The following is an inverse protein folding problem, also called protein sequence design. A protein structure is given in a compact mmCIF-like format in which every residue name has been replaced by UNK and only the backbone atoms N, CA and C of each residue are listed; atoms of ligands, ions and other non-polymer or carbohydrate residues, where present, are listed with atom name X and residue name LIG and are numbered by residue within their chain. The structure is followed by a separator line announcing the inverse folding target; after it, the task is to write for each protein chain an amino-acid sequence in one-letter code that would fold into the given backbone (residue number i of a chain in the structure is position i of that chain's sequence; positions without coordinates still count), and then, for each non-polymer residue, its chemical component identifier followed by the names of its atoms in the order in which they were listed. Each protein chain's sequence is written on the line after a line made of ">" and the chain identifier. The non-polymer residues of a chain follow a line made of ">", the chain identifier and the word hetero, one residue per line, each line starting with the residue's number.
data_IF_671104751789
#
_entry.id   IF_671104751789
#
_cell.length_a   1.000
_cell.length_b   1.000
_cell.length_c   1.000
_cell.angle_alpha   90.00
_cell.angle_beta   90.00
_cell.angle_gamma   90.00
#
_symmetry.space_group_name_H-M   'P 1'
#
loop_
_entity.id
_entity.type
_entity.pdbx_description
1 polymer ?
#
# COMPACT_ATOMS: atom_id res chain seq x y z
N UNK A 1 31.17 5.90 15.39
CA UNK A 1 29.76 4.95 14.89
C UNK A 1 29.06 6.70 14.88
N UNK A 2 28.51 6.89 13.45
CA UNK A 2 27.27 7.83 13.49
C UNK A 2 26.05 6.53 13.43
N UNK A 3 25.14 6.79 14.04
CA UNK A 3 23.80 6.77 13.33
C UNK A 3 23.20 7.36 12.96
N UNK A 4 22.14 6.90 11.80
CA UNK A 4 20.86 7.36 11.12
C UNK A 4 19.38 6.62 11.52
N UNK A 5 18.50 7.24 11.42
CA UNK A 5 17.25 6.40 11.05
C UNK A 5 17.39 5.56 10.15
N UNK A 6 18.10 5.67 8.84
CA UNK A 6 18.39 4.80 7.49
C UNK A 6 19.65 4.00 7.50
N UNK A 7 20.89 4.24 7.70
CA UNK A 7 21.85 3.45 7.85
C UNK A 7 22.28 3.81 9.09
N UNK A 8 23.59 2.61 9.57
CA UNK A 8 24.66 2.69 10.50
C UNK A 8 25.77 3.22 9.89
N UNK A 9 26.78 3.78 9.96
CA UNK A 9 28.06 4.40 9.84
C UNK A 9 29.12 4.13 10.82
N UNK A 10 29.81 2.96 10.45
CA UNK A 10 31.05 2.55 11.03
C UNK A 10 32.60 2.81 10.73
N UNK A 11 32.95 3.25 11.37
CA UNK A 11 34.24 4.33 11.17
C UNK A 11 35.57 3.35 12.21
N UNK A 12 36.37 2.75 11.36
CA UNK A 12 37.43 2.67 11.81
C UNK A 12 38.78 2.34 11.35
N UNK A 13 40.26 2.07 12.10
CA UNK A 13 41.48 2.11 10.92
C UNK A 13 41.33 2.93 9.62
N UNK A 14 40.86 4.03 9.16
CA UNK A 14 41.05 4.87 7.77
C UNK A 14 39.66 4.75 7.47
N UNK A 15 39.00 3.14 7.36
CA UNK A 15 37.69 2.97 6.45
C UNK A 15 36.24 3.14 7.12
N UNK A 16 35.34 3.41 6.56
CA UNK A 16 33.95 3.54 6.67
C UNK A 16 33.15 2.87 5.91
N UNK A 17 32.34 1.64 6.64
CA UNK A 17 31.41 1.01 6.90
C UNK A 17 29.76 1.64 6.22
N UNK A 18 29.44 2.02 5.31
CA UNK A 18 27.77 2.12 5.44
C UNK A 18 27.16 0.65 5.52
N UNK A 19 25.96 1.00 6.36
CA UNK A 19 24.87 -0.41 6.85
C UNK A 19 23.73 0.03 6.22
N UNK A 20 23.04 -0.09 5.36
CA UNK A 20 22.02 0.50 5.10
C UNK A 20 20.83 -0.31 5.93
N UNK A 21 19.69 0.33 6.59
CA UNK A 21 18.91 -0.27 7.22
C UNK A 21 17.13 -0.56 6.18
N UNK A 22 16.80 -1.47 6.69
CA UNK A 22 15.54 -1.73 6.08
C UNK A 22 13.99 -0.54 6.63
N UNK A 23 13.66 0.16 5.97
CA UNK A 23 12.47 1.07 6.26
C UNK A 23 11.26 0.79 5.53
N UNK A 24 10.20 0.29 6.33
CA UNK A 24 8.95 0.17 6.04
C UNK A 24 8.53 -0.70 4.85
N UNK A 25 9.45 -1.72 4.51
CA UNK A 25 9.47 -2.87 3.64
C UNK A 25 8.06 -3.77 3.81
N UNK A 26 8.15 -4.22 2.54
CA UNK A 26 6.84 -4.92 2.88
C UNK A 26 6.93 -6.24 2.51
N UNK A 27 6.44 -6.77 3.72
CA UNK A 27 6.75 -8.69 3.83
C UNK A 27 5.80 -9.39 2.80
N UNK A 28 5.95 -10.69 2.63
CA UNK A 28 5.09 -11.57 1.70
C UNK A 28 4.00 -11.64 2.29
N UNK A 29 3.38 -11.69 3.61
CA UNK A 29 2.52 -11.56 4.38
C UNK A 29 1.80 -10.18 4.33
N UNK A 30 2.22 -9.04 3.58
CA UNK A 30 1.78 -7.66 3.63
C UNK A 30 2.08 -6.93 5.33
N UNK A 31 2.94 -7.98 5.96
CA UNK A 31 3.18 -6.75 7.08
C UNK A 31 4.92 -5.83 6.90
N UNK A 32 5.19 -5.02 7.61
CA UNK A 32 5.85 -3.89 7.72
C UNK A 32 7.17 -4.90 8.72
N UNK A 33 8.28 -4.63 7.19
CA UNK A 33 9.80 -4.89 7.88
C UNK A 33 10.36 -3.96 8.20
N UNK A 34 10.64 -3.29 9.09
CA UNK A 34 11.22 -2.28 9.79
C UNK A 34 12.79 -1.97 10.83
N UNK A 35 13.55 -1.67 10.54
CA UNK A 35 14.76 -2.05 11.60
C UNK A 35 14.88 -0.92 11.92
N UNK A 36 15.59 -0.54 13.23
CA UNK A 36 15.45 0.22 14.12
C UNK A 36 17.21 -0.10 14.52
N UNK A 37 18.15 1.18 14.54
CA UNK A 37 19.62 0.79 15.13
C UNK A 37 19.14 1.57 16.65
N UNK A 38 20.02 -0.12 17.02
CA UNK A 38 19.88 -0.29 18.77
C UNK A 38 21.62 0.77 19.42
N UNK A 39 22.80 0.65 18.36
CA UNK A 39 23.90 1.22 19.25
C UNK A 39 23.79 2.81 19.04
N UNK A 40 24.66 2.90 20.49
CA UNK A 40 24.80 4.58 20.61
C UNK A 40 25.90 5.33 19.50
N UNK A 41 25.81 6.44 19.50
CA UNK A 41 27.10 7.02 19.15
C UNK A 41 28.00 7.22 19.79
N UNK A 42 29.42 7.25 18.87
CA UNK A 42 30.70 7.01 20.18
C UNK A 42 30.84 6.10 20.43
N UNK A 43 30.29 4.85 20.96
CA UNK A 43 30.29 3.69 21.53
C UNK A 43 31.52 2.86 20.43
N UNK A 44 32.43 2.11 21.06
CA UNK A 44 33.07 0.73 20.58
C UNK A 44 32.30 -0.69 20.43
N UNK A 45 32.54 -0.95 19.21
CA UNK A 45 31.39 -2.50 18.77
C UNK A 45 32.47 -3.47 18.81
N UNK A 46 31.90 -4.39 18.92
CA UNK A 46 32.40 -5.80 18.99
C UNK A 46 31.91 -6.60 17.83
N UNK A 47 32.73 -7.28 17.33
CA UNK A 47 32.52 -8.34 15.98
C UNK A 47 30.77 -9.61 16.64
N UNK A 48 30.24 -9.08 15.68
CA UNK A 48 28.96 -10.52 16.48
C UNK A 48 28.39 -9.13 17.39
N UNK A 49 28.15 -7.93 17.32
CA UNK A 49 27.37 -7.82 18.24
C UNK A 49 26.33 -7.16 17.55
N UNK A 50 25.15 -6.82 17.93
CA UNK A 50 23.51 -6.76 17.02
C UNK A 50 23.83 -5.31 17.11
N UNK A 51 23.61 -4.84 15.72
CA UNK A 51 23.38 -3.03 15.34
C UNK A 51 21.98 -2.56 15.44
N UNK A 52 20.87 -3.50 14.97
CA UNK A 52 19.70 -2.90 14.55
C UNK A 52 18.92 -3.95 15.05
N UNK A 53 17.48 -3.71 15.85
CA UNK A 53 16.85 -4.19 15.68
C UNK A 53 15.84 -4.66 14.32
N UNK A 54 14.86 -5.28 14.10
CA UNK A 54 14.04 -6.00 13.32
C UNK A 54 12.59 -5.73 13.75
N UNK A 55 11.80 -6.07 12.85
CA UNK A 55 9.86 -5.80 13.23
C UNK A 55 9.35 -6.79 14.53
N UNK A 56 10.34 -7.81 15.12
CA UNK A 56 9.87 -8.52 16.04
C UNK A 56 11.13 -9.02 16.51
N UNK A 57 12.13 -7.99 17.01
CA UNK A 57 13.16 -8.07 17.67
C UNK A 57 13.20 -7.10 19.03
N UNK A 58 13.63 -7.42 19.50
CA UNK A 58 14.38 -6.73 21.09
C UNK A 58 15.80 -7.00 21.59
N UNK A 59 16.69 -6.14 21.52
CA UNK A 59 17.74 -6.53 21.70
C UNK A 59 18.09 -7.69 21.61
N UNK A 60 18.43 -8.01 20.12
CA UNK A 60 18.34 -9.24 19.64
C UNK A 60 17.71 -10.13 19.66
N UNK A 61 16.76 -10.51 20.74
CA UNK A 61 15.84 -11.51 21.15
C UNK A 61 14.75 -11.44 20.52
N UNK A 62 14.05 -12.57 20.46
CA UNK A 62 12.52 -12.67 19.47
C UNK A 62 11.44 -12.30 20.14
N UNK A 63 11.16 -11.17 20.28
CA UNK A 63 9.54 -10.48 20.49
C UNK A 63 8.59 -10.53 19.89
N UNK A 64 7.67 -11.99 19.97
CA UNK A 64 6.30 -11.90 19.37
C UNK A 64 5.29 -11.25 19.33
N UNK A 65 5.54 -10.84 20.84
CA UNK A 65 3.84 -10.25 21.39
C UNK A 65 4.58 -9.64 22.50
N UNK A 66 3.56 -9.58 23.86
CA UNK A 66 3.71 -8.20 24.72
C UNK A 66 3.07 -9.51 26.22
N UNK A 67 3.79 -8.47 27.08
CA UNK A 67 3.37 -9.29 28.52
C UNK A 67 2.64 -9.12 28.78
N UNK A 68 1.57 -9.38 29.65
CA UNK A 68 0.16 -8.91 29.71
C UNK A 68 -0.09 -9.23 31.20
N UNK A 69 -0.82 -8.59 32.14
CA UNK A 69 -1.55 -9.45 33.19
C UNK A 69 -2.80 -9.81 33.15
N UNK A 70 -2.92 -11.34 33.49
CA UNK A 70 -4.38 -11.79 33.20
C UNK A 70 -4.69 -12.29 34.39
N UNK A 71 -6.25 -12.18 34.54
CA UNK A 71 -7.07 -12.77 35.84
C UNK A 71 -7.37 -13.83 35.28
N UNK A 72 -7.46 -15.42 35.86
CA UNK A 72 -8.05 -16.63 35.31
C UNK A 72 -9.55 -16.32 36.33
N UNK A 73 -10.75 -15.98 35.92
CA UNK A 73 -11.56 -15.82 36.82
C UNK A 73 -13.11 -16.07 35.69
N UNK A 74 -14.26 -16.44 35.63
CA UNK A 74 -15.30 -15.93 34.57
C UNK A 74 -15.66 -14.83 35.01
N UNK A 75 -16.01 -13.90 33.73
CA UNK A 75 -16.32 -12.78 34.55
C UNK A 75 -17.82 -12.70 33.39
N UNK A 76 -18.96 -12.03 33.94
CA UNK A 76 -20.34 -12.11 33.67
C UNK A 76 -20.80 -12.63 32.53
N UNK A 77 -20.35 -13.90 31.83
CA UNK A 77 -20.07 -14.59 30.76
C UNK A 77 -19.55 -14.03 29.16
N UNK A 78 -19.03 -13.13 29.80
CA UNK A 78 -18.47 -12.49 28.39
C UNK A 78 -17.15 -13.44 27.73
N UNK A 79 -16.59 -14.52 28.60
CA UNK A 79 -15.38 -14.87 28.61
C UNK A 79 -15.76 -16.44 28.89
N UNK A 80 -17.14 -16.49 27.81
CA UNK A 80 -17.54 -18.21 27.94
C UNK A 80 -16.73 -18.83 26.87
N UNK A 81 -16.79 -20.20 26.83
CA UNK A 81 -16.02 -21.23 25.97
C UNK A 81 -14.46 -20.37 25.46
N UNK A 82 -14.22 -19.75 24.40
CA UNK A 82 -12.99 -19.66 24.42
C UNK A 82 -13.32 -17.92 23.89
N UNK A 83 -13.85 -17.10 24.61
CA UNK A 83 -13.81 -16.09 23.94
C UNK A 83 -13.09 -15.21 25.23
N UNK A 84 -11.79 -14.34 25.00
CA UNK A 84 -11.08 -13.72 25.66
C UNK A 84 -11.43 -12.25 25.83
N UNK A 85 -11.67 -12.07 27.06
CA UNK A 85 -12.37 -10.26 27.50
C UNK A 85 -10.91 -9.26 27.71
N UNK A 86 -11.05 -8.51 26.74
CA UNK A 86 -9.67 -7.49 26.65
C UNK A 86 -10.26 -6.29 27.28
N UNK A 87 -8.93 -5.31 28.01
CA UNK A 87 -9.00 -4.35 28.76
C UNK A 87 -8.86 -3.72 27.48
N UNK A 88 -10.01 -2.16 27.35
CA UNK A 88 -9.47 -1.40 26.69
C UNK A 88 -8.45 -0.34 26.28
N UNK A 89 -7.42 -0.64 27.52
CA UNK A 89 -6.34 -0.22 27.69
C UNK A 89 -5.55 -0.92 26.66
N UNK A 90 -5.80 -1.90 25.97
CA UNK A 90 -4.90 -2.66 25.17
C UNK A 90 -4.88 -1.63 23.14
N UNK A 91 -6.26 -0.91 23.52
CA UNK A 91 -6.66 -0.47 22.03
C UNK A 91 -5.74 0.82 22.30
N UNK A 92 -6.09 1.85 23.59
CA UNK A 92 -5.95 3.19 24.04
C UNK A 92 -4.25 3.20 24.10
N UNK A 93 -3.62 1.91 24.43
CA UNK A 93 -2.17 2.08 24.61
C UNK A 93 -1.71 1.47 23.27
N UNK A 94 -2.50 1.52 22.05
CA UNK A 94 -1.90 1.05 21.13
C UNK A 94 -0.74 -0.45 21.37
N UNK A 95 -0.80 -1.26 22.21
CA UNK A 95 -0.22 -2.38 22.47
C UNK A 95 -0.52 -3.43 21.38
N UNK A 96 -1.36 -3.86 20.44
CA UNK A 96 -1.52 -4.53 19.49
C UNK A 96 -2.06 -3.79 18.35
N UNK A 97 -1.33 -2.92 18.04
CA UNK A 97 -1.16 -2.34 16.77
C UNK A 97 0.23 -2.71 16.04
N UNK A 98 -0.41 -2.65 14.54
CA UNK A 98 0.67 -3.53 14.20
C UNK A 98 -0.04 -2.32 12.25
N UNK A 99 1.13 -2.26 11.65
CA UNK A 99 1.47 -2.09 10.12
C UNK A 99 1.24 -2.63 9.19
N UNK A 100 0.45 -2.60 8.51
CA UNK A 100 -0.01 -3.34 7.00
C UNK A 100 0.27 -2.95 5.98
N UNK A 101 1.22 -3.19 5.14
CA UNK A 101 1.26 -2.79 3.46
C UNK A 101 0.91 -3.42 2.78
N UNK A 102 -0.07 -2.83 2.02
CA UNK A 102 -0.27 -3.66 0.65
C UNK A 102 0.06 -3.14 -0.45
N UNK A 103 0.28 -4.03 -1.98
CA UNK A 103 0.72 -3.51 -3.24
C UNK A 103 -0.21 -3.61 -3.99
N UNK A 104 -0.75 -2.78 -4.83
CA UNK A 104 -1.64 -2.57 -5.79
C UNK A 104 -0.51 -2.69 -7.07
N UNK A 105 -0.78 -3.42 -8.11
CA UNK A 105 -0.20 -3.39 -9.51
C UNK A 105 -1.35 -3.38 -10.58
N UNK A 106 -0.99 -2.38 -11.57
CA UNK A 106 -1.61 -2.77 -12.56
C UNK A 106 -0.55 -2.46 -14.05
N UNK A 107 -0.96 -3.13 -15.08
CA UNK A 107 -0.32 -3.56 -16.36
C UNK A 107 -0.98 -2.40 -17.18
N UNK A 108 0.06 -2.00 -18.13
CA UNK A 108 -0.94 -1.07 -19.21
C UNK A 108 -0.13 -2.08 -21.10
N UNK A 109 -1.15 -2.23 -20.95
CA UNK A 109 -1.23 -3.10 -21.86
C UNK A 109 -1.49 -2.43 -23.37
N UNK A 110 -0.71 -2.85 -24.53
CA UNK A 110 -0.96 -1.93 -26.12
C UNK A 110 -2.22 -3.44 -26.81
N UNK A 111 -3.23 -3.13 -26.88
CA UNK A 111 -4.29 -3.50 -27.16
C UNK A 111 -4.72 -3.79 -28.87
N UNK A 112 -5.35 -4.63 -29.50
CA UNK A 112 -5.92 -4.13 -31.10
C UNK A 112 -6.52 -3.22 -31.40
N UNK A 113 -6.94 -2.41 -30.68
CA UNK A 113 -7.77 -1.32 -30.55
C UNK A 113 -7.07 0.31 -30.01
N UNK A 114 -5.63 -0.40 -29.55
CA UNK A 114 -5.21 0.54 -29.49
C UNK A 114 -4.41 0.82 -27.91
N UNK A 115 -3.42 1.84 -28.03
CA UNK A 115 -2.81 1.26 -26.21
C UNK A 115 -3.46 2.20 -25.40
N UNK A 116 -3.22 1.05 -24.07
CA UNK A 116 -4.49 1.58 -22.57
C UNK A 116 -3.67 2.76 -22.40
N UNK A 117 -4.88 3.86 -21.95
CA UNK A 117 -3.95 5.17 -21.71
C UNK A 117 -3.96 5.39 -19.83
N UNK A 118 -3.19 5.94 -18.91
CA UNK A 118 -2.94 6.48 -18.03
C UNK A 118 -3.69 8.10 -18.15
N UNK A 119 -4.38 8.14 -17.02
CA UNK A 119 -4.99 9.64 -17.09
C UNK A 119 -6.07 9.65 -15.53
N UNK A 120 -6.08 11.08 -15.62
CA UNK A 120 -6.95 11.60 -14.33
C UNK A 120 -8.47 11.82 -14.58
N UNK A 121 -8.54 12.21 -16.40
CA UNK A 121 -9.61 11.98 -16.70
C UNK A 121 -10.44 11.11 -17.25
N UNK A 122 -11.30 10.85 -16.20
CA UNK A 122 -11.96 9.43 -16.71
C UNK A 122 -13.08 9.79 -16.66
N UNK A 123 -14.07 9.37 -17.52
CA UNK A 123 -15.44 9.76 -17.89
C UNK A 123 -16.24 9.02 -16.78
N UNK A 124 -17.33 9.52 -16.53
CA UNK A 124 -18.97 8.96 -15.21
C UNK A 124 -18.45 8.69 -14.16
N UNK A 125 -16.89 8.86 -13.88
CA UNK A 125 -16.72 8.82 -12.14
C UNK A 125 -16.63 10.56 -11.36
N UNK A 126 -17.33 10.05 -10.15
CA UNK A 126 -17.56 11.15 -9.61
C UNK A 126 -16.15 11.98 -9.18
N UNK A 127 -15.86 13.41 -9.17
CA UNK A 127 -14.75 14.12 -8.79
C UNK A 127 -13.90 13.43 -7.63
N UNK A 128 -15.06 13.03 -6.79
CA UNK A 128 -14.28 12.92 -5.02
C UNK A 128 -13.29 11.88 -5.10
N UNK A 129 -13.79 10.83 -6.36
CA UNK A 129 -12.62 9.36 -5.94
C UNK A 129 -11.52 9.62 -6.83
N UNK A 130 -11.27 10.34 -7.45
CA UNK A 130 -10.05 10.85 -8.40
C UNK A 130 -9.31 12.62 -7.71
N UNK A 131 -9.76 12.70 -6.43
CA UNK A 131 -9.03 13.85 -5.73
C UNK A 131 -7.70 14.14 -5.35
N UNK A 132 -7.39 12.25 -5.55
CA UNK A 132 -6.11 11.96 -4.99
C UNK A 132 -4.98 11.45 -6.28
N UNK A 133 -5.45 11.83 -6.98
CA UNK A 133 -4.74 11.55 -8.57
C UNK A 133 -4.14 12.72 -9.20
N UNK A 134 -2.14 12.59 -9.45
CA UNK A 134 -2.04 13.91 -10.11
C UNK A 134 -2.44 13.93 -11.39
N UNK A 135 -1.36 14.24 -12.05
CA UNK A 135 -2.22 15.17 -13.51
C UNK A 135 -1.54 13.76 -14.63
N UNK A 136 -0.91 12.74 -13.99
CA UNK A 136 -0.60 11.79 -15.05
C UNK A 136 -1.38 10.38 -14.50
N UNK A 137 -2.93 10.63 -13.44
CA UNK A 137 -3.53 9.73 -13.42
C UNK A 137 -3.11 8.72 -12.17
N UNK A 138 -1.80 9.21 -11.50
CA UNK A 138 -1.52 8.42 -10.41
C UNK A 138 -1.75 8.98 -9.02
N UNK A 139 -1.80 7.73 -8.02
CA UNK A 139 -2.01 8.71 -6.78
C UNK A 139 -1.13 8.98 -5.97
N UNK A 140 -0.97 10.43 -5.54
CA UNK A 140 0.18 10.85 -5.08
C UNK A 140 0.40 10.64 -3.76
N UNK A 141 1.88 10.10 -3.69
CA UNK A 141 2.67 9.70 -2.16
C UNK A 141 2.02 11.18 -1.55
N UNK A 142 1.87 10.07 -0.45
CA UNK A 142 1.99 10.65 1.22
C UNK A 142 -0.05 10.79 1.66
N UNK A 143 -0.76 10.98 -0.30
CA UNK A 143 -2.49 10.64 0.21
C UNK A 143 -2.46 10.00 1.08
N UNK A 144 -4.19 10.48 1.81
CA UNK A 144 -4.81 9.54 2.57
C UNK A 144 -5.76 9.07 2.03
N UNK A 145 -6.16 7.80 1.45
CA UNK A 145 -7.13 6.98 0.64
C UNK A 145 -8.20 5.87 1.27
N UNK A 146 -9.23 6.12 0.89
CA UNK A 146 -10.14 5.25 1.67
C UNK A 146 -10.48 4.41 0.07
N UNK A 147 -12.08 3.49 0.74
CA UNK A 147 -12.82 2.63 0.10
C UNK A 147 -13.30 3.64 -1.28
N UNK A 148 -12.72 2.89 -2.64
CA UNK A 148 -13.63 3.42 -3.47
C UNK A 148 -12.61 4.32 -4.33
N UNK A 149 -11.59 5.22 -3.40
CA UNK A 149 -10.99 5.75 -4.25
C UNK A 149 -10.00 5.12 -5.30
N UNK A 150 -9.42 6.03 -6.29
CA UNK A 150 -9.17 5.48 -7.59
C UNK A 150 -7.46 5.84 -7.48
N UNK A 151 -6.71 5.02 -7.22
CA UNK A 151 -5.27 4.79 -6.83
C UNK A 151 -4.70 4.65 -8.61
N UNK A 152 -4.89 4.29 -9.30
CA UNK A 152 -4.77 4.36 -10.87
C UNK A 152 -5.43 4.56 -11.95
N UNK A 153 -5.24 5.53 -12.49
CA UNK A 153 -6.38 5.99 -13.21
C UNK A 153 -5.78 5.56 -14.75
N UNK A 154 -6.96 4.57 -15.38
CA UNK A 154 -6.41 3.46 -16.52
C UNK A 154 -7.43 3.61 -17.74
N UNK A 155 -7.75 3.67 -18.57
CA UNK A 155 -8.56 3.73 -19.83
C UNK A 155 -8.26 3.01 -20.94
N UNK A 156 -9.26 1.96 -21.37
CA UNK A 156 -8.93 1.08 -21.93
C UNK A 156 -9.74 1.37 -23.35
N UNK A 157 -9.20 1.29 -24.46
CA UNK A 157 -9.53 1.58 -25.77
C UNK A 157 -10.72 0.30 -25.89
N UNK A 158 -11.98 0.56 -26.36
CA UNK A 158 -12.90 0.08 -26.62
C UNK A 158 -13.52 -0.57 -28.35
N UNK A 159 -13.48 -1.43 -29.00
CA UNK A 159 -14.04 -1.10 -30.09
C UNK A 159 -15.59 -0.55 -30.16
N UNK A 160 -15.86 0.24 -30.81
CA UNK A 160 -17.01 0.66 -30.75
C UNK A 160 -18.34 -0.14 -31.23
N UNK A 161 -18.62 -1.09 -30.54
CA UNK A 161 -19.97 -1.96 -30.66
C UNK A 161 -21.04 -0.56 -31.93
N UNK A 162 -21.33 -1.57 -32.78
CA UNK A 162 -22.43 -1.25 -33.59
C UNK A 162 -23.31 -1.03 -32.87
N UNK A 163 -24.45 0.11 -32.81
CA UNK A 163 -25.44 0.28 -32.15
C UNK A 163 -26.69 -0.50 -32.14
N UNK A 164 -26.31 -1.50 -33.13
CA UNK A 164 -27.32 -2.56 -33.42
C UNK A 164 -26.87 -4.27 -32.17
N UNK A 165 -26.04 -3.62 -31.41
CA UNK A 165 -25.80 -4.64 -30.54
C UNK A 165 -26.04 -4.16 -29.31
N UNK A 166 -26.85 -2.91 -29.04
CA UNK A 166 -27.50 -2.11 -27.22
C UNK A 166 -28.32 -2.98 -28.02
N UNK A 167 -29.06 -2.83 -26.67
CA UNK A 167 -30.45 -3.03 -26.16
C UNK A 167 -31.64 -2.36 -26.62
N UNK A 168 -32.81 -2.34 -26.33
CA UNK A 168 -33.53 -1.11 -27.22
C UNK A 168 -33.66 -0.47 -26.58
N UNK A 169 -33.52 -0.87 -24.74
CA UNK A 169 -33.89 -0.06 -23.92
C UNK A 169 -32.28 1.17 -23.41
N UNK A 170 -30.99 0.83 -24.06
CA UNK A 170 -30.17 1.28 -24.20
C UNK A 170 -30.01 2.41 -24.78
N UNK A 171 -30.83 1.95 -26.20
CA UNK A 171 -30.77 3.23 -27.28
C UNK A 171 -31.46 3.99 -27.03
N UNK A 172 -32.79 4.19 -26.09
CA UNK A 172 -33.75 5.11 -26.10
C UNK A 172 -33.18 5.65 -24.84
N UNK A 173 -32.95 5.03 -23.81
CA UNK A 173 -31.68 5.99 -22.15
C UNK A 173 -30.91 7.26 -23.40
N UNK A 174 -30.05 6.90 -24.55
CA UNK A 174 -28.83 7.34 -25.17
C UNK A 174 -29.14 8.50 -25.89
N UNK A 175 -30.43 8.46 -26.60
CA UNK A 175 -31.65 9.29 -27.68
C UNK A 175 -32.59 10.24 -26.31
N UNK A 176 -32.45 10.26 -25.31
CA UNK A 176 -33.27 10.66 -24.65
C UNK A 176 -32.00 11.60 -23.71
N UNK A 177 -31.05 11.22 -23.42
CA UNK A 177 -30.21 11.93 -22.51
C UNK A 177 -28.57 12.38 -23.53
N UNK A 178 -28.66 12.48 -24.88
CA UNK A 178 -27.61 12.56 -25.64
C UNK A 178 -26.09 12.22 -24.76
N UNK A 179 -26.49 11.03 -24.31
CA UNK A 179 -24.72 10.37 -23.77
C UNK A 179 -24.13 9.74 -25.07
N UNK A 180 -23.25 10.50 -25.18
CA UNK A 180 -22.16 9.94 -26.46
C UNK A 180 -21.73 8.83 -25.53
N UNK A 181 -21.61 7.98 -26.86
CA UNK A 181 -21.05 6.51 -26.72
C UNK A 181 -19.15 6.90 -26.69
N UNK A 182 -18.67 6.52 -25.01
CA UNK A 182 -17.49 6.44 -24.88
C UNK A 182 -16.65 5.47 -25.78
N UNK A 183 -15.96 6.16 -26.37
CA UNK A 183 -14.65 5.46 -27.20
C UNK A 183 -14.05 4.19 -26.31
N UNK A 184 -13.92 4.48 -24.66
CA UNK A 184 -13.04 4.00 -23.86
C UNK A 184 -14.19 3.74 -22.26
N UNK A 185 -13.28 1.89 -22.22
CA UNK A 185 -14.08 1.70 -20.57
C UNK A 185 -12.87 2.04 -19.69
N UNK A 186 -13.30 2.26 -19.08
CA UNK A 186 -12.39 2.50 -17.24
C UNK A 186 -11.99 0.92 -16.94
N UNK A 187 -10.96 0.92 -16.71
CA UNK A 187 -10.19 -0.18 -16.05
C UNK A 187 -9.25 0.44 -14.98
N UNK A 188 -9.56 1.17 -13.99
CA UNK A 188 -8.63 1.63 -13.15
C UNK A 188 -8.50 0.66 -12.02
N UNK A 189 -7.78 0.77 -11.68
CA UNK A 189 -7.20 0.60 -9.78
C UNK A 189 -7.89 1.32 -8.76
N UNK A 190 -9.07 0.42 -8.34
CA UNK A 190 -10.05 1.06 -7.00
C UNK A 190 -9.78 0.71 -5.56
N UNK A 191 -9.15 1.16 -4.59
CA UNK A 191 -9.45 0.88 -3.22
C UNK A 191 -9.93 -0.33 -3.32
N UNK A 192 -10.05 -1.32 -2.49
CA UNK A 192 -11.00 -2.31 -2.01
C UNK A 192 -11.81 -1.86 -0.77
N UNK A 193 -12.77 -2.33 -0.79
CA UNK A 193 -13.64 -1.99 0.45
C UNK A 193 -13.19 -2.30 2.24
N UNK A 194 -13.52 -1.68 2.65
CA UNK A 194 -12.53 -1.97 4.07
C UNK A 194 -11.29 -1.45 4.20
N UNK A 195 -10.65 -0.94 3.41
CA UNK A 195 -9.43 -1.02 3.14
C UNK A 195 -9.06 0.65 3.49
N UNK A 196 -8.40 1.53 4.16
CA UNK A 196 -7.86 2.40 4.02
C UNK A 196 -6.45 2.77 4.22
N UNK A 197 -5.84 4.22 4.15
CA UNK A 197 -4.33 4.10 4.26
C UNK A 197 -3.84 5.19 3.96
N UNK A 198 -2.21 5.02 4.02
CA UNK A 198 -1.72 6.30 3.23
C UNK A 198 -0.79 5.55 2.53
N UNK A 199 -0.73 6.49 1.37
CA UNK A 199 0.25 5.87 0.09
C UNK A 199 1.56 6.06 0.32
N UNK A 200 2.50 5.13 0.62
CA UNK A 200 3.99 5.53 0.94
C UNK A 200 4.93 5.01 -0.03
N UNK A 201 4.67 4.39 -1.26
CA UNK A 201 5.64 4.64 -2.36
C UNK A 201 5.03 4.11 -3.42
N UNK A 202 5.41 5.12 -4.40
CA UNK A 202 5.01 4.81 -5.81
C UNK A 202 6.22 4.18 -6.89
N UNK A 203 5.74 3.92 -7.84
CA UNK A 203 6.89 2.96 -8.60
C UNK A 203 6.19 2.80 -9.98
N UNK A 204 6.53 3.92 -11.00
CA UNK A 204 6.58 3.75 -12.52
C UNK A 204 7.59 2.51 -13.32
N UNK A 205 6.88 1.57 -13.78
CA UNK A 205 8.13 0.81 -14.48
C UNK A 205 7.71 0.63 -15.65
N UNK A 206 8.83 1.90 -16.99
CA UNK A 206 8.93 1.48 -18.18
C UNK A 206 8.97 0.20 -18.93
N UNK A 207 8.90 -0.58 -19.78
CA UNK A 207 9.31 -1.32 -19.99
C UNK A 207 10.34 -1.08 -20.95
N UNK A 208 11.87 -1.93 -21.25
CA UNK A 208 12.36 -1.87 -22.47
C UNK A 208 12.01 -3.35 -23.11
N UNK A 209 11.51 -3.06 -24.55
CA UNK A 209 11.32 -3.97 -25.65
C UNK A 209 10.39 -5.19 -25.98
N UNK A 210 10.04 -5.84 -24.07
CA UNK A 210 9.05 -6.91 -24.53
C UNK A 210 7.95 -7.15 -23.57
N UNK A 211 7.70 -6.41 -22.48
CA UNK A 211 7.12 -6.16 -21.06
C UNK A 211 5.86 -5.16 -21.34
N UNK A 212 4.75 -5.02 -20.35
CA UNK A 212 3.62 -4.03 -20.44
C UNK A 212 4.44 -2.90 -19.61
N UNK A 213 4.52 -2.11 -19.43
CA UNK A 213 4.46 -1.24 -18.17
C UNK A 213 3.79 -1.09 -17.10
N UNK A 214 4.13 -1.17 -16.00
CA UNK A 214 3.68 -1.70 -15.25
C UNK A 214 4.12 -0.43 -13.81
N UNK A 215 2.46 0.04 -13.56
CA UNK A 215 2.70 0.78 -12.18
C UNK A 215 2.16 -0.15 -11.12
N UNK A 216 2.79 0.35 -10.23
CA UNK A 216 2.88 -0.14 -8.65
C UNK A 216 2.57 1.04 -7.44
N UNK A 217 1.55 0.68 -6.77
CA UNK A 217 1.16 1.45 -5.45
C UNK A 217 1.23 0.52 -4.45
#
# INVERSE_FOLDING_TARGET
>A
IYTDTAKIILSGNGDTLNIPLILYQRSNKNTCMHQKPQVPQGRCIKKGQILADGAATVGGELTLGKNLLVAYMPWEGYNSEDAVLISERLVYGTIYTSFQIWKYEIQIYVTNEGPEKVTNEIPKLEAHLLRNLDKNGIVMLGSWVETGDILVGKLTPQMVIEESLYTPEDRLLRAVLDIQVSTFKETCVKLPTGVRGRVIDVRWMESSSDNPETIRV
#
